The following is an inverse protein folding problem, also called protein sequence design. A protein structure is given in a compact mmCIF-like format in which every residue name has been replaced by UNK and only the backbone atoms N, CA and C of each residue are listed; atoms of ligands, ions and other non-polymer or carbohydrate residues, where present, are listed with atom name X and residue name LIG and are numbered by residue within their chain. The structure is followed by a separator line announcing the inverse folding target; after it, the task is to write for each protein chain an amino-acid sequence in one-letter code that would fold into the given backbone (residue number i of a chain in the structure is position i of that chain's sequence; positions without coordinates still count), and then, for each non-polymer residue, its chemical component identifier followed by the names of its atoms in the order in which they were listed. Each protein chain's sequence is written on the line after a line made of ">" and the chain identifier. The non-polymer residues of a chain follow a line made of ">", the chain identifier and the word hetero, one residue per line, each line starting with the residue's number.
data_IF_136382186062
#
_entry.id   IF_136382186062
#
_cell.length_a   1.000
_cell.length_b   1.000
_cell.length_c   1.000
_cell.angle_alpha   90.00
_cell.angle_beta   90.00
_cell.angle_gamma   90.00
#
_symmetry.space_group_name_H-M   'P 1'
#
loop_
_entity.id
_entity.type
_entity.pdbx_description
1 polymer ?
#
# COMPACT_ATOMS: atom_id res chain seq x y z
N UNK A 1 -11.49 0.37 -34.12
CA UNK A 1 -11.93 1.37 -33.43
C UNK A 1 -12.10 0.90 -32.06
N UNK A 2 -11.47 1.48 -31.14
CA UNK A 2 -12.26 0.97 -29.47
C UNK A 2 -13.33 1.50 -29.38
N UNK A 3 -14.38 0.45 -28.56
CA UNK A 3 -15.81 1.27 -28.53
C UNK A 3 -14.96 3.00 -27.33
N UNK A 4 -16.06 3.66 -27.73
CA UNK A 4 -15.98 4.90 -27.71
C UNK A 4 -16.86 4.69 -26.29
N UNK A 5 -16.61 4.31 -24.78
CA UNK A 5 -17.39 4.33 -23.79
C UNK A 5 -17.32 5.45 -23.10
N UNK A 6 -18.85 5.95 -22.73
CA UNK A 6 -19.15 7.18 -22.63
C UNK A 6 -18.30 8.06 -21.05
N UNK A 7 -17.48 8.70 -20.94
CA UNK A 7 -16.58 9.19 -19.75
C UNK A 7 -17.67 9.42 -18.58
N UNK A 8 -18.48 9.04 -18.68
CA UNK A 8 -19.69 9.95 -17.31
C UNK A 8 -20.00 8.68 -16.28
N UNK A 9 -19.68 7.57 -16.59
CA UNK A 9 -19.68 6.56 -15.55
C UNK A 9 -18.37 6.24 -14.43
N UNK A 10 -17.62 7.33 -14.35
CA UNK A 10 -16.60 7.04 -13.29
C UNK A 10 -16.87 8.44 -11.89
N UNK A 11 -17.13 7.63 -10.98
CA UNK A 11 -17.46 8.47 -9.64
C UNK A 11 -16.26 8.64 -8.77
N UNK A 12 -15.73 9.76 -8.26
CA UNK A 12 -14.57 9.39 -7.26
C UNK A 12 -14.93 8.95 -5.91
N UNK A 13 -14.35 8.43 -5.50
CA UNK A 13 -14.72 7.56 -3.86
C UNK A 13 -14.81 8.97 -2.88
N UNK A 14 -15.58 8.90 -1.82
CA UNK A 14 -15.62 9.38 -0.54
C UNK A 14 -14.75 9.04 -0.06
N UNK A 15 -13.89 9.45 1.34
CA UNK A 15 -13.15 9.63 2.41
C UNK A 15 -13.54 7.75 3.05
N UNK A 16 -14.77 7.56 3.52
CA UNK A 16 -14.84 6.13 4.21
C UNK A 16 -14.78 5.42 2.97
N UNK A 17 -15.37 5.52 1.30
CA UNK A 17 -15.30 4.17 0.52
C UNK A 17 -13.87 4.37 0.59
N UNK A 18 -12.91 5.13 0.42
CA UNK A 18 -11.69 4.89 0.48
C UNK A 18 -11.00 3.73 1.91
N UNK A 19 -10.94 4.33 2.95
CA UNK A 19 -10.89 3.95 3.74
C UNK A 19 -11.30 2.42 3.60
N UNK A 20 -12.43 1.88 3.64
CA UNK A 20 -13.10 0.55 3.04
C UNK A 20 -12.13 -0.49 2.69
N UNK A 21 -11.67 0.36 1.09
CA UNK A 21 -10.98 -0.15 0.05
C UNK A 21 -9.81 -0.93 0.62
N UNK A 22 -8.78 -0.11 1.36
CA UNK A 22 -7.33 -0.05 1.87
C UNK A 22 -7.95 -0.72 3.32
N UNK A 23 -8.78 -0.95 3.86
CA UNK A 23 -9.38 -2.16 5.31
C UNK A 23 -9.77 -3.54 4.65
N UNK A 24 -10.53 -3.56 3.43
CA UNK A 24 -10.34 -4.96 2.81
C UNK A 24 -9.52 -5.62 1.81
N UNK A 25 -8.68 -4.49 1.84
CA UNK A 25 -7.49 -5.14 1.09
C UNK A 25 -6.05 -5.57 1.35
N UNK A 26 -5.57 -6.55 1.58
CA UNK A 26 -4.39 -6.16 2.14
C UNK A 26 -3.18 -6.67 1.10
N UNK A 27 -3.31 -6.14 -0.05
CA UNK A 27 -2.23 -6.01 -1.25
C UNK A 27 -2.51 -4.90 -1.63
N UNK A 28 -1.41 -4.04 -2.14
CA UNK A 28 -1.23 -3.16 -3.39
C UNK A 28 0.50 -3.22 -3.83
N UNK A 29 0.51 -1.80 -4.59
CA UNK A 29 1.61 -1.80 -5.54
C UNK A 29 2.38 -0.50 -4.53
N UNK A 30 3.23 -0.64 -4.16
CA UNK A 30 4.34 0.46 -3.63
C UNK A 30 5.02 1.09 -4.95
N UNK A 31 5.19 2.31 -5.35
CA UNK A 31 5.74 2.69 -6.53
C UNK A 31 6.81 3.78 -5.86
N UNK A 32 8.38 3.42 -5.61
CA UNK A 32 9.29 4.00 -5.46
C UNK A 32 10.23 4.78 -6.70
N UNK A 33 11.03 5.30 -6.49
CA UNK A 33 11.71 6.53 -7.10
C UNK A 33 13.05 6.72 -6.40
N UNK A 34 13.94 6.44 -7.89
CA UNK A 34 15.89 7.22 -7.41
C UNK A 34 16.16 7.50 -8.79
N UNK A 35 16.27 8.91 -8.77
CA UNK A 35 16.24 9.83 -9.87
C UNK A 35 15.42 9.38 -10.61
N UNK A 36 15.78 9.34 -11.62
CA UNK A 36 14.52 8.76 -12.68
C UNK A 36 14.10 7.09 -13.39
N UNK A 37 14.75 6.64 -12.30
CA UNK A 37 13.91 4.72 -12.18
C UNK A 37 12.71 5.33 -11.40
N UNK A 38 12.00 4.63 -11.79
CA UNK A 38 10.98 4.08 -10.94
C UNK A 38 10.68 2.84 -10.85
N UNK A 39 10.23 2.09 -9.86
CA UNK A 39 10.15 0.97 -9.21
C UNK A 39 9.28 0.82 -8.39
N UNK A 40 8.23 -0.26 -9.37
CA UNK A 40 6.82 -0.48 -8.62
C UNK A 40 7.03 -1.75 -7.96
N UNK A 41 6.40 -2.21 -6.98
CA UNK A 41 6.41 -3.33 -6.06
C UNK A 41 5.18 -3.62 -5.68
N UNK A 42 4.73 -5.26 -5.88
CA UNK A 42 3.75 -5.87 -5.07
C UNK A 42 3.98 -5.72 -3.46
N UNK A 43 3.24 -5.49 -2.76
CA UNK A 43 3.39 -5.37 -1.16
C UNK A 43 2.28 -5.55 -0.39
N UNK A 44 2.07 -7.03 0.89
CA UNK A 44 0.72 -6.53 1.36
C UNK A 44 1.25 -5.76 2.00
N UNK A 45 0.00 -5.00 3.12
CA UNK A 45 0.67 -3.65 4.06
C UNK A 45 -0.78 -3.89 5.23
N UNK A 46 -0.56 -2.80 6.11
CA UNK A 46 -1.31 -2.91 6.92
C UNK A 46 -1.58 -1.67 6.76
N UNK A 47 -3.18 -1.29 7.24
CA UNK A 47 -3.56 0.04 6.88
C UNK A 47 -4.18 0.42 8.22
N UNK A 48 -3.29 1.66 8.92
CA UNK A 48 -4.26 2.41 10.29
C UNK A 48 -4.62 3.80 10.11
N UNK A 49 -6.05 3.44 9.62
CA UNK A 49 -6.92 4.98 9.96
C UNK A 49 -7.36 5.87 10.63
N UNK A 50 -6.77 5.40 11.82
CA UNK A 50 -6.27 6.69 13.22
C UNK A 50 -4.87 7.30 12.69
N UNK A 51 -4.34 6.49 12.19
CA UNK A 51 -2.91 7.45 12.39
C UNK A 51 -2.78 8.22 10.66
N UNK A 52 -3.63 7.76 10.06
CA UNK A 52 -3.86 7.93 8.60
C UNK A 52 -2.13 7.53 7.97
N UNK A 53 -1.91 5.96 8.31
CA UNK A 53 -1.09 5.63 7.78
C UNK A 53 -0.43 3.81 6.88
N UNK A 54 -0.26 4.02 6.13
CA UNK A 54 0.79 2.30 5.41
C UNK A 54 1.60 1.86 5.86
N UNK A 55 1.97 0.67 6.73
CA UNK A 55 2.99 -0.19 6.77
C UNK A 55 3.02 -1.40 6.21
N UNK A 56 4.30 -1.44 5.68
CA UNK A 56 4.82 -2.00 5.05
C UNK A 56 6.56 -2.79 5.35
N UNK A 57 6.18 -4.24 5.28
CA UNK A 57 7.43 -5.07 5.67
C UNK A 57 8.39 -5.93 4.73
N UNK A 58 9.46 -5.35 4.66
CA UNK A 58 10.43 -5.99 3.86
C UNK A 58 11.19 -6.96 4.56
N UNK A 59 11.02 -8.20 3.86
CA UNK A 59 11.69 -9.09 3.93
C UNK A 59 13.28 -9.08 2.97
N UNK A 60 14.12 -9.24 3.88
CA UNK A 60 15.42 -9.20 3.96
C UNK A 60 16.43 -10.93 2.96
N UNK A 61 16.17 -11.01 1.76
CA UNK A 61 17.12 -12.56 1.74
C UNK A 61 18.60 -11.99 1.03
N UNK A 62 19.17 -11.83 2.22
CA UNK A 62 20.53 -11.44 2.10
C UNK A 62 20.76 -10.15 2.09
N UNK A 63 22.39 -9.75 1.24
CA UNK A 63 23.22 -8.54 1.84
C UNK A 63 22.69 -7.59 0.97
N UNK A 64 22.04 -7.30 0.31
CA UNK A 64 21.66 -5.94 -0.46
C UNK A 64 20.16 -6.48 -1.11
N UNK A 65 18.88 -5.54 -1.01
CA UNK A 65 18.03 -5.56 -1.58
C UNK A 65 17.31 -4.45 -1.87
N UNK A 66 17.43 -4.61 -3.55
CA UNK A 66 16.87 -3.79 -4.21
C UNK A 66 15.98 -2.59 -3.92
N UNK A 67 14.29 -3.03 -3.46
CA UNK A 67 13.50 -2.29 -2.38
C UNK A 67 13.76 -1.66 -1.48
N UNK A 68 15.05 -1.91 -0.59
CA UNK A 68 15.62 -0.77 0.13
C UNK A 68 16.13 0.02 -0.49
N UNK A 69 16.90 0.02 -1.07
CA UNK A 69 17.86 0.70 -1.79
C UNK A 69 16.95 1.66 -2.03
N UNK A 70 15.80 1.74 -2.73
CA UNK A 70 15.09 2.94 -3.55
C UNK A 70 14.22 2.78 -2.04
N UNK A 71 13.72 2.48 -1.16
CA UNK A 71 12.87 3.09 -0.65
C UNK A 71 13.99 4.30 0.38
N UNK A 72 15.01 4.02 0.55
CA UNK A 72 15.89 4.89 1.40
C UNK A 72 16.39 6.09 0.63
N UNK A 73 16.20 6.01 -0.77
CA UNK A 73 15.94 7.06 -1.51
C UNK A 73 15.26 7.85 -1.96
N UNK A 74 13.95 6.94 -1.42
CA UNK A 74 12.29 7.70 -1.88
C UNK A 74 12.18 8.67 -0.80
N UNK A 75 11.90 9.49 -0.90
CA UNK A 75 11.46 10.65 -0.18
C UNK A 75 9.50 10.69 -0.11
N UNK A 76 9.22 10.18 -0.93
CA UNK A 76 7.82 10.85 -1.65
C UNK A 76 7.25 9.57 -2.69
N UNK A 77 6.03 8.46 -1.98
CA UNK A 77 6.10 7.21 -2.76
C UNK A 77 4.61 7.41 -2.92
N UNK A 78 4.27 6.96 -3.83
CA UNK A 78 2.58 6.54 -4.04
C UNK A 78 2.30 4.95 -3.63
N UNK A 79 1.27 4.65 -3.41
CA UNK A 79 0.43 3.06 -2.83
C UNK A 79 -0.99 3.08 -4.02
N UNK A 80 -0.74 2.13 -4.67
CA UNK A 80 -2.16 1.60 -5.40
C UNK A 80 -2.94 0.87 -4.68
N UNK A 81 -4.19 0.91 -4.60
CA UNK A 81 -4.80 -0.70 -4.42
C UNK A 81 -5.77 -0.49 -5.50
N UNK A 82 -6.42 -1.55 -5.65
CA UNK A 82 -7.63 -1.44 -6.20
C UNK A 82 -8.36 -3.03 -6.21
N UNK A 83 -9.73 -2.66 -6.75
CA UNK A 83 -10.44 -4.06 -6.96
C UNK A 83 -10.96 -4.21 -8.30
N UNK A 84 -10.94 -5.45 -8.75
CA UNK A 84 -11.52 -4.76 -10.14
C UNK A 84 -12.21 -6.21 -11.29
N UNK A 85 -12.98 -6.76 -9.94
CA UNK A 85 -13.62 -8.23 -10.92
C UNK A 85 -14.09 -8.02 -12.30
N UNK A 86 -14.32 -6.48 -12.63
CA UNK A 86 -14.95 -6.83 -14.37
C UNK A 86 -14.63 -5.22 -14.73
N UNK A 87 -15.34 -5.33 -16.37
CA UNK A 87 -14.96 -3.91 -16.98
C UNK A 87 -16.13 -2.94 -16.21
N UNK A 88 -16.99 -3.37 -15.50
CA UNK A 88 -17.78 -2.62 -15.71
C UNK A 88 -18.11 -2.25 -14.10
N UNK A 89 -17.68 -3.06 -13.39
CA UNK A 89 -17.31 -3.04 -11.69
C UNK A 89 -16.11 -3.25 -11.33
N UNK A 90 -15.27 -1.85 -10.75
CA UNK A 90 -14.27 -1.77 -10.23
C UNK A 90 -13.81 -0.53 -9.53
N UNK A 91 -13.17 -0.52 -8.25
CA UNK A 91 -12.78 0.48 -7.41
C UNK A 91 -10.96 0.71 -7.74
N UNK A 92 -10.34 1.69 -7.49
CA UNK A 92 -8.69 1.68 -7.24
C UNK A 92 -8.87 2.92 -6.47
N UNK A 93 -8.12 3.09 -5.22
CA UNK A 93 -7.40 3.63 -4.51
C UNK A 93 -5.93 4.06 -4.85
N UNK A 94 -5.80 5.34 -4.88
CA UNK A 94 -4.08 5.90 -5.06
C UNK A 94 -3.94 6.84 -3.96
N UNK A 95 -2.72 6.31 -2.82
CA UNK A 95 -2.35 7.37 -1.84
C UNK A 95 -0.71 7.25 -1.87
N UNK A 96 -0.74 8.43 -1.31
CA UNK A 96 0.37 9.26 -1.76
C UNK A 96 1.02 9.91 -0.03
N UNK A 97 2.27 10.15 0.02
CA UNK A 97 2.75 10.56 1.11
C UNK A 97 4.30 10.21 0.83
N UNK A 98 4.60 10.87 2.00
CA UNK A 98 6.20 10.31 2.73
C UNK A 98 6.51 8.89 3.64
N UNK A 99 7.83 8.71 2.72
CA UNK A 99 8.05 7.03 3.65
C UNK A 99 9.23 7.46 4.24
N UNK A 100 8.82 6.91 5.40
CA UNK A 100 10.06 6.35 6.13
C UNK A 100 10.04 5.09 7.24
N UNK A 101 11.19 5.11 7.43
CA UNK A 101 11.49 3.30 8.41
C UNK A 101 10.39 3.78 9.29
N UNK A 102 10.19 2.58 9.95
CA UNK A 102 9.30 2.55 11.31
C UNK A 102 9.75 2.54 12.33
N UNK A 103 9.82 3.13 13.53
CA UNK A 103 10.48 3.77 14.63
C UNK A 103 10.48 2.09 15.52
N UNK A 104 11.70 1.76 16.23
CA UNK A 104 11.78 1.21 17.40
C UNK A 104 10.39 0.78 18.42
N UNK A 105 10.03 1.77 18.75
CA UNK A 105 8.97 1.85 19.68
C UNK A 105 7.33 1.85 19.23
N UNK A 106 7.56 1.99 17.28
CA UNK A 106 6.23 1.41 16.96
C UNK A 106 5.55 0.26 16.68
N UNK A 107 5.99 -0.38 16.64
CA UNK A 107 6.33 -1.56 16.28
C UNK A 107 5.25 -2.72 16.91
N UNK A 108 4.74 -2.82 18.40
CA UNK A 108 3.42 -3.22 19.02
C UNK A 108 2.40 -3.00 18.05
N UNK A 109 2.44 -1.63 17.66
CA UNK A 109 1.04 -1.08 17.03
C UNK A 109 0.83 -1.69 15.28
N UNK A 110 2.24 -1.74 14.86
CA UNK A 110 2.48 -1.59 13.79
C UNK A 110 2.28 -3.11 13.34
N UNK A 111 2.32 -4.17 14.11
CA UNK A 111 1.88 -6.01 14.33
C UNK A 111 0.84 -5.51 14.25
N UNK A 112 -0.49 -5.10 15.03
CA UNK A 112 -1.70 -5.13 15.30
C UNK A 112 -2.51 -5.07 14.05
N UNK A 113 -1.69 -3.93 13.11
CA UNK A 113 -2.25 -3.57 12.40
C UNK A 113 -2.04 -4.58 11.08
N UNK A 114 -0.67 -5.05 11.01
CA UNK A 114 -0.61 -5.92 9.99
C UNK A 114 -1.62 -7.18 10.14
N UNK A 115 -1.42 -7.68 11.54
CA UNK A 115 -2.36 -8.99 11.90
C UNK A 115 -3.88 -8.33 11.36
N UNK A 116 -4.39 -7.43 11.09
CA UNK A 116 -5.50 -6.97 10.42
C UNK A 116 -6.45 -7.09 8.98
N UNK A 117 -5.40 -6.37 8.64
CA UNK A 117 -5.62 -6.54 7.12
C UNK A 117 -4.61 -7.47 6.21
N UNK A 118 -3.50 -7.31 6.23
CA UNK A 118 -2.32 -7.73 6.09
C UNK A 118 -2.50 -9.17 4.83
N UNK A 119 -2.38 -9.53 3.81
CA UNK A 119 -2.71 -10.70 2.70
C UNK A 119 -1.48 -11.70 3.44
N UNK A 120 -0.59 -11.38 3.82
CA UNK A 120 0.37 -12.30 4.57
C UNK A 120 0.84 -12.33 5.89
N UNK A 121 -0.36 -12.69 6.71
CA UNK A 121 0.32 -12.71 8.05
C UNK A 121 1.22 -13.48 8.92
N UNK A 122 1.69 -14.43 8.28
CA UNK A 122 2.71 -15.27 8.56
C UNK A 122 4.18 -14.98 8.96
N UNK A 123 4.52 -13.68 8.72
CA UNK A 123 5.62 -13.13 9.13
C UNK A 123 6.00 -13.75 10.50
N UNK A 124 5.07 -14.04 11.53
CA UNK A 124 5.14 -13.54 12.65
C UNK A 124 4.73 -15.31 13.42
N UNK A 125 5.24 -16.00 12.95
CA UNK A 125 5.35 -17.26 13.60
C UNK A 125 6.86 -16.94 14.41
N UNK A 126 6.32 -17.27 16.11
CA UNK A 126 7.01 -17.34 17.04
C UNK A 126 8.56 -17.70 16.82
N UNK A 127 8.50 -18.30 15.69
CA UNK A 127 10.11 -19.10 15.37
C UNK A 127 11.21 -18.85 14.46
N UNK A 128 10.97 -17.57 14.01
CA UNK A 128 11.60 -16.62 13.05
C UNK A 128 12.52 -15.37 13.47
N UNK A 129 13.74 -14.89 14.10
CA UNK A 129 14.11 -13.90 14.51
C UNK A 129 13.98 -12.30 13.96
N UNK A 130 13.28 -11.83 14.37
CA UNK A 130 13.12 -10.56 13.94
C UNK A 130 14.19 -9.65 13.59
N UNK A 131 15.45 -10.27 13.15
CA UNK A 131 16.84 -9.49 12.70
C UNK A 131 16.52 -9.27 11.46
N UNK A 132 15.78 -10.09 10.62
CA UNK A 132 16.18 -9.71 9.05
C UNK A 132 14.92 -8.69 8.38
N UNK A 133 13.65 -8.48 9.14
CA UNK A 133 13.04 -7.45 8.90
C UNK A 133 13.16 -6.26 8.87
N UNK A 134 12.36 -5.05 7.61
CA UNK A 134 12.87 -3.96 7.54
C UNK A 134 11.83 -3.12 7.69
N UNK A 135 10.46 -2.77 8.22
CA UNK A 135 9.36 -1.72 8.61
C UNK A 135 9.52 -0.59 7.60
N UNK A 136 8.18 -0.11 6.95
CA UNK A 136 8.67 1.17 6.22
C UNK A 136 7.12 1.74 6.73
N UNK A 137 6.86 3.06 6.76
CA UNK A 137 5.74 3.70 6.62
C UNK A 137 5.43 4.87 5.77
N UNK A 138 4.31 4.84 5.14
CA UNK A 138 3.62 6.06 4.18
C UNK A 138 2.92 6.77 5.06
N UNK A 139 3.46 7.89 5.21
CA UNK A 139 2.47 8.77 6.07
C UNK A 139 1.58 9.61 5.19
N UNK A 140 0.28 9.18 5.16
CA UNK A 140 -0.26 9.84 3.82
C UNK A 140 -0.92 11.33 4.38
N UNK A 141 -0.47 11.79 3.18
CA UNK A 141 -0.58 13.52 2.75
C UNK A 141 -1.98 13.89 1.91
N UNK A 142 -2.03 12.97 0.83
CA UNK A 142 -3.15 12.81 0.06
C UNK A 142 -3.76 11.14 -0.65
N UNK A 143 -4.68 11.32 -0.76
CA UNK A 143 -5.26 9.98 -0.95
C UNK A 143 -6.98 10.33 -2.49
N UNK A 144 -6.81 9.28 -3.38
CA UNK A 144 -8.11 9.62 -4.39
C UNK A 144 -8.47 8.11 -4.30
N UNK A 145 -9.95 8.19 -4.71
CA UNK A 145 -10.00 6.53 -5.01
C UNK A 145 -11.31 7.24 -6.45
N UNK A 146 -11.36 6.32 -7.10
CA UNK A 146 -12.23 6.24 -8.38
C UNK A 146 -12.59 5.03 -8.06
N UNK A 147 -14.55 5.00 -8.66
CA UNK A 147 -14.79 3.73 -9.06
C UNK A 147 -15.79 3.54 -9.85
N UNK A 148 -16.11 2.42 -10.49
CA UNK A 148 -17.18 2.47 -11.14
C UNK A 148 -18.22 1.30 -10.93
N UNK A 149 -19.21 1.09 -10.71
CA UNK A 149 -20.35 0.26 -10.36
C UNK A 149 -21.13 0.66 -11.66
N UNK A 150 -21.62 -0.83 -12.24
CA UNK A 150 -22.81 -0.99 -12.98
C UNK A 150 -23.81 -0.42 -13.03
N UNK A 151 -24.48 0.42 -14.17
CA UNK A 151 -25.80 0.72 -13.99
C UNK A 151 -26.51 -0.28 -14.32
#
# INVERSE_FOLDING_TARGET
>A
MAPEYPESNRVGMSADEIDQLLVERGVGVLSLADDSVAYGIPLSFGYDAEMNRLYFVFLRPGETSRKVDFAEQTSRASFTVWDCPSRYEWKSVVVEGELHPIADDEWSRVNDVLADNAWYPSLFSETEPMQDMLGWELRIDHRSGLQRSGA
#
